data_IF_600884408561
#
_entry.id   IF_600884408561
#
_cell.length_a   1.000
_cell.length_b   1.000
_cell.length_c   1.000
_cell.angle_alpha   90.00
_cell.angle_beta   90.00
_cell.angle_gamma   90.00
#
_symmetry.space_group_name_H-M   'P 1'
#
loop_
_entity.id
_entity.type
_entity.pdbx_description
1 polymer ?
#
# COMPACT_ATOMS: atom_id res chain seq x y z
N UNK A 1 7.71 -0.11 6.83
CA UNK A 1 9.64 0.66 7.07
C UNK A 1 9.59 1.65 5.44
N UNK A 2 9.75 2.81 5.91
CA UNK A 2 10.91 3.55 5.25
C UNK A 2 10.79 4.51 3.88
N UNK A 3 9.75 5.06 3.54
CA UNK A 3 10.04 6.09 3.05
C UNK A 3 10.98 6.97 3.54
N UNK A 4 11.62 7.33 2.33
CA UNK A 4 12.69 7.94 2.49
C UNK A 4 13.02 9.42 1.46
N UNK A 5 13.20 11.01 1.63
CA UNK A 5 13.12 12.04 1.05
C UNK A 5 14.31 11.57 -0.26
N UNK A 6 14.55 11.44 -1.04
CA UNK A 6 15.29 11.31 -2.27
C UNK A 6 16.74 11.58 -2.22
N UNK A 7 17.22 12.18 -0.84
CA UNK A 7 18.65 12.90 -0.79
C UNK A 7 18.82 12.50 1.01
N UNK A 8 18.15 11.56 1.55
CA UNK A 8 18.37 11.52 3.27
C UNK A 8 18.02 12.82 4.01
N UNK A 9 17.54 14.06 3.40
CA UNK A 9 17.74 15.39 3.98
C UNK A 9 16.05 15.46 3.98
N UNK A 10 15.81 15.81 5.31
CA UNK A 10 13.95 16.42 5.63
C UNK A 10 13.52 16.62 4.26
N UNK A 11 12.33 16.46 4.01
CA UNK A 11 11.23 16.92 2.75
C UNK A 11 11.23 18.64 3.77
N UNK A 12 11.80 19.45 2.77
CA UNK A 12 11.83 20.87 2.70
C UNK A 12 10.48 21.27 2.23
N UNK A 13 9.31 22.02 2.85
CA UNK A 13 8.60 22.44 2.71
C UNK A 13 9.07 23.80 3.12
N UNK A 14 9.63 24.22 1.93
CA UNK A 14 10.27 25.92 2.34
C UNK A 14 9.16 26.82 2.26
N UNK A 15 8.92 27.49 3.67
CA UNK A 15 8.70 29.08 2.98
C UNK A 15 9.58 30.19 3.05
N UNK A 16 9.27 30.02 1.02
CA UNK A 16 10.34 31.40 0.90
C UNK A 16 9.34 32.09 0.54
N UNK A 17 9.50 33.59 0.79
CA UNK A 17 8.76 34.33 0.79
C UNK A 17 8.10 34.92 -1.09
N UNK A 18 8.81 34.40 -1.64
CA UNK A 18 8.67 34.66 -3.16
C UNK A 18 7.91 34.03 -4.21
N UNK A 19 6.96 33.65 -4.26
CA UNK A 19 5.80 33.25 -4.66
C UNK A 19 5.69 31.74 -5.25
N UNK A 20 5.50 30.76 -4.38
CA UNK A 20 5.53 29.10 -4.29
C UNK A 20 3.98 29.00 -4.01
N UNK A 21 3.42 28.20 -4.23
CA UNK A 21 2.12 28.06 -3.96
C UNK A 21 1.68 27.52 -2.57
N UNK A 22 0.64 28.07 -2.30
CA UNK A 22 0.09 28.13 -0.73
C UNK A 22 -0.63 26.77 -0.60
N UNK A 23 -0.50 26.56 0.91
CA UNK A 23 -1.77 25.54 1.46
C UNK A 23 -1.89 25.71 2.64
N UNK A 24 -3.02 26.02 3.02
CA UNK A 24 -3.58 26.00 4.13
C UNK A 24 -3.69 24.46 5.03
N UNK A 25 -3.68 24.86 6.12
CA UNK A 25 -3.32 23.18 7.19
C UNK A 25 -3.42 23.71 8.36
N UNK A 26 -4.66 23.34 8.96
CA UNK A 26 -5.29 23.76 10.48
C UNK A 26 -5.24 25.72 10.54
N UNK A 27 -5.61 26.29 9.78
CA UNK A 27 -5.93 27.13 10.22
C UNK A 27 -4.31 28.26 9.89
N UNK A 28 -3.49 27.21 9.13
CA UNK A 28 -2.12 28.13 9.20
C UNK A 28 -1.29 28.06 7.50
N UNK A 29 -1.01 29.28 6.95
CA UNK A 29 -1.14 28.82 5.50
C UNK A 29 0.71 29.07 5.12
N UNK A 30 0.95 27.94 4.77
CA UNK A 30 2.36 27.35 4.33
C UNK A 30 2.73 27.36 2.74
N UNK A 31 3.73 28.19 2.70
CA UNK A 31 4.31 28.24 1.82
C UNK A 31 4.94 27.20 0.96
N UNK A 32 4.96 26.82 -0.34
CA UNK A 32 4.82 24.73 -0.43
C UNK A 32 6.09 25.01 -2.51
N UNK A 33 7.97 25.08 -1.38
CA UNK A 33 8.73 25.20 -2.26
C UNK A 33 9.56 24.35 -1.64
N UNK A 34 9.99 23.15 -2.89
CA UNK A 34 10.82 22.21 -1.93
C UNK A 34 11.29 21.40 -2.90
N UNK A 35 12.19 20.70 -3.09
CA UNK A 35 12.63 19.76 -4.28
C UNK A 35 11.68 17.98 -4.40
N UNK A 36 11.17 17.77 -3.46
CA UNK A 36 9.97 17.16 -2.89
C UNK A 36 8.14 17.43 -2.67
N UNK A 37 8.46 18.70 -2.59
CA UNK A 37 7.40 19.41 -2.67
C UNK A 37 6.12 18.87 -3.76
N UNK A 38 4.82 19.52 -3.13
CA UNK A 38 3.85 18.85 -3.84
C UNK A 38 3.78 19.56 -5.25
N UNK A 39 4.14 21.13 -5.47
CA UNK A 39 4.54 21.71 -6.11
C UNK A 39 5.18 21.25 -7.54
N UNK A 40 6.84 20.90 -6.82
CA UNK A 40 7.54 20.39 -7.80
C UNK A 40 6.99 19.34 -8.79
N UNK A 41 6.61 20.02 -10.13
CA UNK A 41 5.70 18.74 -11.24
C UNK A 41 6.63 17.68 -11.49
N UNK A 42 7.88 17.61 -11.56
CA UNK A 42 8.94 16.94 -12.31
C UNK A 42 8.88 15.15 -11.98
N UNK A 43 9.74 14.97 -10.82
CA UNK A 43 9.88 13.64 -10.46
C UNK A 43 9.73 13.14 -8.95
N UNK A 44 9.06 14.35 -8.42
CA UNK A 44 8.41 14.26 -6.99
C UNK A 44 7.49 13.39 -7.17
N UNK A 45 7.20 11.92 -5.82
CA UNK A 45 6.29 11.44 -5.48
C UNK A 45 4.86 12.23 -5.52
N UNK A 46 3.46 11.93 -6.57
CA UNK A 46 3.11 12.22 -6.03
C UNK A 46 1.95 11.87 -4.78
N UNK A 47 2.80 11.14 -3.91
CA UNK A 47 2.22 10.89 -2.39
C UNK A 47 2.81 11.27 -1.50
N UNK A 48 4.01 11.68 -1.55
CA UNK A 48 4.64 12.30 -0.34
C UNK A 48 5.56 11.90 0.18
N UNK A 49 5.54 10.49 -0.13
CA UNK A 49 6.61 9.40 0.39
C UNK A 49 7.13 8.29 -0.83
N UNK A 50 8.23 8.21 -0.67
CA UNK A 50 8.67 7.22 -2.00
C UNK A 50 8.93 6.02 -1.09
N UNK A 51 8.89 4.97 -1.89
CA UNK A 51 8.72 3.25 -1.81
C UNK A 51 10.65 3.18 -1.06
N UNK A 52 10.98 2.57 -0.21
CA UNK A 52 12.56 2.20 -0.24
C UNK A 52 12.51 0.49 -0.34
N UNK A 53 11.38 0.02 0.21
CA UNK A 53 11.15 -1.41 -0.20
C UNK A 53 12.11 -2.37 -1.61
N UNK A 54 13.13 -3.03 -1.77
CA UNK A 54 13.54 -3.22 -3.21
C UNK A 54 14.31 -2.17 -4.08
N UNK A 55 14.63 -1.42 -3.03
CA UNK A 55 15.63 0.30 -3.74
C UNK A 55 17.00 -0.18 -3.40
N UNK A 56 18.29 -0.06 -4.53
CA UNK A 56 19.35 -0.63 -4.68
C UNK A 56 19.65 0.64 -4.07
N UNK A 57 20.28 0.83 -2.57
CA UNK A 57 21.06 1.76 -2.54
C UNK A 57 22.41 1.92 -2.78
N UNK A 58 23.31 1.17 -3.42
CA UNK A 58 23.94 1.20 -4.13
C UNK A 58 24.24 1.20 -5.11
N UNK A 59 23.17 1.62 -6.21
CA UNK A 59 23.16 2.13 -7.24
C UNK A 59 23.12 3.60 -7.27
N UNK A 60 23.96 4.46 -7.54
CA UNK A 60 24.29 6.21 -8.03
C UNK A 60 23.35 6.86 -9.11
N UNK A 61 23.46 5.54 -10.42
CA UNK A 61 22.54 6.18 -11.65
C UNK A 61 20.93 4.99 -11.54
N UNK A 62 20.23 5.32 -11.59
CA UNK A 62 18.93 5.30 -11.36
C UNK A 62 18.43 4.66 -13.16
N UNK A 63 18.94 5.30 -13.79
CA UNK A 63 18.25 5.14 -15.09
C UNK A 63 18.93 4.06 -15.52
N UNK A 64 19.74 3.61 -15.18
CA UNK A 64 20.35 2.40 -15.67
C UNK A 64 20.20 0.64 -15.63
N UNK A 65 18.98 0.71 -14.91
CA UNK A 65 17.87 -0.56 -14.69
C UNK A 65 18.80 -1.72 -14.35
N UNK A 66 19.68 -1.43 -14.02
CA UNK A 66 21.18 -2.32 -13.44
C UNK A 66 20.80 -2.76 -11.87
N UNK A 67 19.66 -3.01 -11.38
CA UNK A 67 20.08 -3.54 -10.07
C UNK A 67 19.84 -5.12 -9.65
N UNK A 68 21.07 -5.21 -9.28
CA UNK A 68 20.67 -6.73 -8.36
C UNK A 68 20.01 -7.34 -7.43
N UNK A 69 19.11 -6.36 -6.81
CA UNK A 69 18.55 -6.33 -5.80
C UNK A 69 17.34 -7.31 -5.98
N UNK A 70 17.36 -8.81 -5.44
CA UNK A 70 16.45 -9.94 -6.17
C UNK A 70 15.20 -9.75 -5.43
N UNK A 71 14.45 -9.77 -6.34
CA UNK A 71 12.52 -9.96 -5.86
C UNK A 71 12.28 -11.14 -5.23
N UNK A 72 12.37 -11.72 -4.30
CA UNK A 72 11.56 -12.57 -3.28
C UNK A 72 10.13 -12.97 -3.64
N UNK A 73 10.44 -14.03 -4.63
CA UNK A 73 8.72 -14.30 -4.89
C UNK A 73 7.45 -14.98 -3.64
N UNK A 74 8.71 -15.68 -2.30
CA UNK A 74 8.17 -15.84 -1.06
C UNK A 74 9.06 -15.43 -0.10
N UNK A 75 8.82 -15.55 1.04
CA UNK A 75 9.56 -15.47 2.41
C UNK A 75 9.15 -15.94 3.48
N UNK A 76 9.74 -15.88 4.48
CA UNK A 76 9.80 -16.46 5.58
C UNK A 76 8.31 -15.71 6.59
N UNK A 77 8.35 -14.22 6.45
CA UNK A 77 7.20 -13.76 6.80
C UNK A 77 5.47 -13.86 6.49
N UNK A 78 5.81 -14.27 4.90
CA UNK A 78 4.46 -14.75 4.26
C UNK A 78 4.22 -16.10 5.05
N UNK A 79 5.16 -16.89 5.26
CA UNK A 79 5.08 -18.41 5.56
C UNK A 79 4.40 -18.39 7.54
N UNK A 80 5.18 -17.52 8.02
CA UNK A 80 4.09 -16.72 9.60
C UNK A 80 2.92 -16.69 9.20
N UNK A 81 2.64 -15.65 8.29
CA UNK A 81 1.21 -15.21 8.06
C UNK A 81 -0.04 -16.34 7.34
N UNK A 82 0.69 -17.18 6.96
CA UNK A 82 0.46 -18.21 6.58
C UNK A 82 -0.21 -19.27 7.56
N UNK A 83 0.28 -19.50 8.58
CA UNK A 83 0.39 -20.18 9.27
C UNK A 83 -0.48 -19.58 10.57
N UNK A 84 -0.42 -18.36 10.73
CA UNK A 84 -1.25 -17.41 11.61
C UNK A 84 -2.99 -17.33 10.89
N UNK A 85 -3.41 -17.03 9.80
CA UNK A 85 -4.39 -17.93 9.46
C UNK A 85 -5.07 -18.99 9.17
N UNK A 86 -4.21 -19.69 8.80
CA UNK A 86 -4.50 -21.18 9.24
C UNK A 86 -4.93 -21.72 10.60
N UNK A 87 -3.81 -21.54 11.37
CA UNK A 87 -4.42 -21.68 13.03
C UNK A 87 -5.92 -20.90 13.51
N UNK A 88 -5.98 -19.72 13.15
CA UNK A 88 -7.01 -18.84 13.30
C UNK A 88 -8.01 -19.54 12.98
N UNK A 89 -8.39 -19.97 11.61
CA UNK A 89 -9.47 -20.92 11.22
C UNK A 89 -9.72 -22.03 11.66
N UNK A 90 -8.68 -23.02 12.44
CA UNK A 90 -9.14 -23.96 13.59
C UNK A 90 -8.78 -23.76 14.74
N UNK A 91 -8.92 -22.61 15.22
CA UNK A 91 -9.63 -22.18 16.72
C UNK A 91 -8.34 -22.47 17.47
N UNK A 92 -6.89 -22.27 17.02
CA UNK A 92 -5.80 -22.31 18.00
C UNK A 92 -5.52 -20.76 17.65
N UNK A 93 -6.14 -20.32 18.18
CA UNK A 93 -5.62 -18.21 18.72
C UNK A 93 -3.86 -18.68 19.48
N UNK A 94 -3.86 -19.33 20.15
CA UNK A 94 -2.01 -19.18 20.78
C UNK A 94 -1.10 -19.34 19.29
N UNK A 95 -1.23 -20.33 18.94
CA UNK A 95 -0.21 -20.60 17.82
C UNK A 95 -0.55 -19.36 16.55
N UNK A 96 -1.87 -19.34 16.26
CA UNK A 96 -1.52 -18.04 15.55
C UNK A 96 -0.91 -16.59 16.12
N UNK A 97 -1.48 -16.21 17.31
CA UNK A 97 -0.65 -14.89 18.25
C UNK A 97 0.95 -15.35 17.99
N UNK A 98 1.73 -16.09 18.59
CA UNK A 98 3.05 -16.42 18.47
C UNK A 98 3.47 -16.27 16.80
N UNK A 99 2.81 -17.08 15.92
CA UNK A 99 3.32 -16.53 14.62
C UNK A 99 3.35 -15.03 14.15
N UNK A 100 2.45 -14.63 14.73
CA UNK A 100 2.50 -13.13 14.11
C UNK A 100 3.44 -12.22 15.08
N UNK A 101 3.71 -12.46 16.04
CA UNK A 101 4.33 -12.30 16.98
C UNK A 101 6.13 -11.97 16.87
N UNK A 102 6.02 -13.61 16.38
CA UNK A 102 7.68 -13.79 15.54
C UNK A 102 7.83 -12.68 14.62
N UNK A 103 6.69 -12.31 13.83
CA UNK A 103 7.41 -10.83 12.92
C UNK A 103 7.56 -9.50 13.28
N UNK A 104 6.63 -9.56 14.69
CA UNK A 104 6.55 -8.04 15.21
C UNK A 104 7.55 -8.24 16.05
N UNK A 105 8.30 -8.95 16.40
CA UNK A 105 9.54 -9.03 17.34
C UNK A 105 10.54 -8.73 16.61
N UNK A 106 10.91 -9.47 14.89
CA UNK A 106 12.09 -9.05 14.58
C UNK A 106 11.55 -7.29 13.65
N UNK A 107 10.42 -7.08 13.92
CA UNK A 107 10.57 -5.52 13.43
C UNK A 107 10.64 -4.63 14.13
N UNK A 108 10.81 -5.40 15.87
CA UNK A 108 11.31 -4.25 16.78
C UNK A 108 10.08 -3.65 17.05
N UNK A 109 8.87 -3.94 17.08
CA UNK A 109 7.50 -3.40 16.83
C UNK A 109 6.88 -4.28 18.72
N UNK A 110 6.35 -3.53 19.32
CA UNK A 110 4.85 -4.17 20.23
C UNK A 110 4.27 -5.57 19.96
N UNK A 111 4.67 -6.17 21.33
CA UNK A 111 3.88 -7.92 20.38
C UNK A 111 2.30 -7.64 20.91
N UNK A 112 1.77 -8.44 20.13
CA UNK A 112 0.31 -8.39 20.60
C UNK A 112 0.35 -9.02 21.52
N UNK A 113 -1.02 -8.91 22.26
CA UNK A 113 -1.64 -9.73 23.53
C UNK A 113 -2.90 -10.47 23.30
N UNK A 114 -2.85 -9.96 21.94
CA UNK A 114 -4.58 -11.15 21.77
C UNK A 114 -4.34 -11.04 20.29
N UNK A 115 -5.42 -12.03 19.67
CA UNK A 115 -4.99 -12.22 17.92
C UNK A 115 -6.50 -12.59 17.72
N UNK A 116 -6.98 -12.11 16.15
CA UNK A 116 -8.55 -11.90 15.71
C UNK A 116 -7.74 -12.10 14.22
N UNK A 117 -8.82 -12.23 13.34
CA UNK A 117 -8.60 -12.72 11.73
C UNK A 117 -8.20 -11.05 11.44
N UNK A 118 -8.83 -10.21 11.64
CA UNK A 118 -8.51 -8.38 11.45
C UNK A 118 -7.47 -8.44 11.94
N UNK A 119 -6.56 -8.36 13.07
CA UNK A 119 -5.02 -8.08 12.92
C UNK A 119 -4.04 -9.08 12.47
N UNK A 120 -4.56 -10.22 11.73
CA UNK A 120 -4.35 -10.98 10.84
C UNK A 120 -4.04 -10.40 9.21
N UNK A 121 -5.07 -9.60 8.97
CA UNK A 121 -4.91 -9.32 7.60
C UNK A 121 -4.51 -8.21 7.81
N UNK A 122 -4.64 -7.25 9.03
CA UNK A 122 -3.83 -6.26 8.87
C UNK A 122 -2.55 -6.41 8.98
N UNK A 123 -1.90 -7.69 9.74
CA UNK A 123 0.02 -7.60 9.33
C UNK A 123 0.04 -7.91 8.62
N UNK A 124 -0.65 -8.73 7.91
CA UNK A 124 -0.29 -9.26 6.43
C UNK A 124 0.10 -8.05 5.35
N UNK A 125 -1.13 -7.55 5.88
CA UNK A 125 -1.48 -5.91 4.98
C UNK A 125 0.04 -5.06 5.14
N UNK A 126 0.76 -4.71 5.83
CA UNK A 126 1.73 -4.12 6.72
C UNK A 126 2.97 -5.11 5.90
N UNK A 127 3.34 -6.25 6.57
CA UNK A 127 4.22 -6.69 6.45
C UNK A 127 4.76 -7.17 4.91
N UNK A 128 3.91 -7.58 4.32
CA UNK A 128 3.93 -7.65 2.60
C UNK A 128 3.29 -6.64 1.79
N UNK A 129 3.49 -5.64 2.12
CA UNK A 129 3.38 -4.13 1.65
C UNK A 129 4.41 -4.35 0.50
N UNK A 130 3.92 -3.61 -0.79
CA UNK A 130 4.68 -3.82 -2.11
C UNK A 130 5.35 -5.02 -2.87
N UNK A 131 5.07 -6.59 -1.77
CA UNK A 131 4.58 -7.41 -2.69
C UNK A 131 4.12 -8.38 -3.26
N UNK A 132 3.14 -7.42 -4.04
CA UNK A 132 1.70 -7.80 -4.50
C UNK A 132 0.57 -8.83 -4.22
N UNK A 133 0.82 -8.93 -3.04
CA UNK A 133 -0.28 -9.97 -2.12
C UNK A 133 -1.56 -9.52 -1.77
N UNK A 134 -1.51 -7.93 -1.40
CA UNK A 134 -2.80 -7.65 -1.18
C UNK A 134 -4.07 -7.28 -2.10
N UNK A 135 -3.77 -7.61 -3.43
CA UNK A 135 -5.12 -7.84 -4.62
C UNK A 135 -5.73 -9.01 -4.32
N UNK A 136 -4.69 -10.19 -4.23
CA UNK A 136 -4.95 -11.54 -4.28
C UNK A 136 -5.56 -12.30 -2.57
N UNK A 137 -4.73 -11.16 -1.60
CA UNK A 137 -6.12 -11.82 0.00
C UNK A 137 -7.10 -11.16 -0.30
N UNK A 138 -7.65 -10.35 -1.10
CA UNK A 138 -8.72 -9.59 -0.80
C UNK A 138 -9.86 -10.43 -1.94
N UNK A 139 -9.44 -10.59 -2.74
CA UNK A 139 -9.63 -12.11 -3.88
C UNK A 139 -10.03 -13.20 -3.07
N UNK A 140 -8.97 -13.77 -2.47
CA UNK A 140 -9.35 -14.87 -1.99
C UNK A 140 -9.84 -15.17 -0.37
N UNK A 141 -10.09 -13.48 0.06
CA UNK A 141 -10.74 -13.68 1.21
C UNK A 141 -12.59 -13.17 0.93
N UNK A 142 -12.86 -12.71 -0.53
CA UNK A 142 -14.45 -12.51 -1.02
C UNK A 142 -14.46 -11.27 -0.22
N UNK A 143 -13.66 -10.15 0.05
CA UNK A 143 -14.13 -9.27 0.33
C UNK A 143 -13.76 -7.92 -1.19
N UNK A 144 -13.20 -8.27 -1.66
CA UNK A 144 -12.88 -7.15 -2.59
C UNK A 144 -14.14 -6.84 -3.03
N UNK A 145 -15.17 -6.69 -3.36
CA UNK A 145 -15.97 -6.21 -3.63
C UNK A 145 -17.10 -5.75 -3.00
N UNK A 146 -16.55 -5.62 -1.54
CA UNK A 146 -17.26 -5.01 -0.66
C UNK A 146 -16.91 -3.50 -0.56
N UNK A 147 -17.34 -2.42 0.22
CA UNK A 147 -16.62 -1.23 0.23
C UNK A 147 -15.82 -1.04 1.23
N UNK A 148 -15.48 0.21 0.62
CA UNK A 148 -13.90 0.23 1.65
C UNK A 148 -14.38 0.54 3.24
N UNK A 149 -15.38 1.13 3.45
CA UNK A 149 -15.70 0.70 4.93
C UNK A 149 -15.40 -0.31 5.76
N UNK A 150 -15.89 -0.94 4.53
CA UNK A 150 -15.83 -3.09 5.35
C UNK A 150 -14.60 -3.45 4.84
N UNK A 151 -13.45 -2.42 4.70
CA UNK A 151 -12.37 -3.54 4.10
C UNK A 151 -12.28 -3.44 2.47
N UNK A 152 -13.39 -3.76 1.40
CA UNK A 152 -13.36 -3.96 0.56
C UNK A 152 -12.60 -2.31 -0.44
N UNK A 153 -12.48 -2.79 -1.88
CA UNK A 153 -11.94 -1.98 -2.88
C UNK A 153 -13.19 -1.07 -3.33
N UNK A 154 -14.70 -1.12 -3.33
CA UNK A 154 -15.71 -0.09 -3.51
C UNK A 154 -15.41 1.25 -3.20
N UNK A 155 -15.22 2.04 -3.76
CA UNK A 155 -15.01 3.87 -3.15
C UNK A 155 -13.68 3.95 -2.53
N UNK A 156 -12.73 3.14 -2.60
CA UNK A 156 -11.35 3.17 -2.81
C UNK A 156 -10.96 4.57 -3.47
N UNK A 157 -10.40 5.49 -2.69
CA UNK A 157 -9.38 6.60 -3.06
C UNK A 157 -7.68 6.33 -2.69
N UNK A 158 -6.97 5.95 -3.48
CA UNK A 158 -5.51 6.48 -3.28
C UNK A 158 -5.26 7.55 -2.75
N UNK A 159 -5.09 7.53 -1.22
CA UNK A 159 -4.69 8.38 -0.18
C UNK A 159 -3.32 8.74 -0.07
N UNK A 160 -3.15 10.54 0.21
CA UNK A 160 -1.68 10.68 -0.11
C UNK A 160 -1.67 11.50 1.29
N UNK A 161 -0.65 11.74 1.91
CA UNK A 161 -0.47 12.44 2.98
C UNK A 161 1.23 12.78 2.74
N UNK A 162 1.04 14.23 2.63
CA UNK A 162 2.15 14.97 1.88
C UNK A 162 3.15 15.82 4.10
N UNK A 163 4.12 15.39 3.63
CA UNK A 163 5.16 15.94 4.72
C UNK A 163 5.54 17.39 4.48
N UNK A 164 5.09 18.28 5.13
CA UNK A 164 5.43 19.54 4.84
C UNK A 164 6.33 20.10 6.20
N UNK A 165 7.68 20.51 6.17
CA UNK A 165 8.26 21.01 6.75
C UNK A 165 8.16 22.53 7.58
N UNK A 166 7.45 22.37 8.85
CA UNK A 166 7.59 23.89 9.17
C UNK A 166 8.94 24.59 10.06
N UNK A 167 10.05 25.23 8.66
CA UNK A 167 11.17 25.40 9.39
C UNK A 167 11.14 26.36 10.63
N UNK A 168 9.88 27.31 10.86
CA UNK A 168 10.06 28.46 12.20
C UNK A 168 10.03 27.05 13.72
N UNK A 169 9.15 25.98 13.54
CA UNK A 169 8.80 25.27 14.61
C UNK A 169 10.03 24.04 14.72
N UNK A 170 10.48 23.78 13.32
CA UNK A 170 11.04 22.50 13.25
C UNK A 170 10.52 21.41 13.16
N UNK A 171 9.22 21.20 13.12
CA UNK A 171 7.97 20.41 13.03
C UNK A 171 7.70 19.92 11.52
N UNK A 172 7.40 19.01 11.30
CA UNK A 172 6.26 18.33 10.48
C UNK A 172 4.98 18.22 10.55
N UNK A 173 4.52 19.06 9.78
CA UNK A 173 2.90 18.86 9.22
C UNK A 173 2.09 18.13 8.56
N UNK A 174 1.02 17.17 8.55
CA UNK A 174 1.02 16.33 7.46
C UNK A 174 -0.35 16.62 7.17
N UNK A 175 -0.41 16.99 5.64
CA UNK A 175 -1.93 17.49 4.64
C UNK A 175 -2.14 15.94 4.08
N UNK A 176 -3.43 15.71 4.69
CA UNK A 176 -3.51 14.68 4.44
C UNK A 176 -4.83 14.60 2.51
N UNK A 177 -4.45 14.48 1.76
CA UNK A 177 -5.48 14.43 0.32
C UNK A 177 -5.42 13.30 -0.73
N UNK A 178 -6.05 13.36 -1.63
CA UNK A 178 -5.68 12.33 -2.95
C UNK A 178 -4.64 12.08 -3.66
N UNK A 179 -4.31 11.10 -4.31
CA UNK A 179 -3.37 10.77 -5.08
C UNK A 179 -4.26 11.49 -6.14
N UNK A 180 -5.67 10.74 -6.60
CA UNK A 180 -6.32 11.16 -7.64
C UNK A 180 -7.90 11.12 -6.96
N UNK A 181 -8.08 12.53 -7.25
CA UNK A 181 -9.85 12.87 -6.39
C UNK A 181 -10.92 12.37 -7.24
N UNK A 182 -10.69 11.55 -8.57
CA UNK A 182 -11.76 11.40 -9.67
C UNK A 182 -11.97 10.13 -9.72
N UNK A 183 -10.87 8.99 -9.43
CA UNK A 183 -10.57 7.82 -9.70
C UNK A 183 -10.87 7.01 -8.72
N UNK A 184 -12.44 6.39 -8.82
CA UNK A 184 -12.74 5.41 -7.06
C UNK A 184 -12.55 4.18 -7.62
N UNK A 185 -11.86 3.24 -7.15
CA UNK A 185 -11.91 1.77 -7.57
C UNK A 185 -13.38 1.06 -7.03
N UNK A 186 -13.70 0.07 -8.02
CA UNK A 186 -14.52 -0.34 -8.55
C UNK A 186 -14.16 -1.93 -8.54
N UNK A 187 -14.95 -2.58 -8.02
CA UNK A 187 -14.61 -4.18 -8.32
C UNK A 187 -16.05 -4.67 -7.67
N UNK A 188 -16.66 -5.50 -9.23
CA UNK A 188 -17.86 -6.19 -9.10
C UNK A 188 -17.75 -7.90 -8.61
N UNK A 189 -18.82 -8.45 -8.36
CA UNK A 189 -18.75 -9.68 -7.97
C UNK A 189 -18.04 -10.41 -8.52
N UNK A 190 -18.37 -10.09 -10.26
CA UNK A 190 -18.28 -11.07 -11.76
C UNK A 190 -16.19 -11.14 -11.28
N UNK A 191 -15.74 -10.15 -10.89
CA UNK A 191 -14.27 -10.05 -11.26
C UNK A 191 -13.49 -10.87 -10.19
N UNK A 192 -13.97 -11.46 -9.78
CA UNK A 192 -13.86 -12.73 -8.79
C UNK A 192 -12.87 -13.29 -10.07
N UNK A 193 -13.68 -13.67 -11.45
CA UNK A 193 -13.91 -14.38 -12.22
C UNK A 193 -13.07 -13.84 -13.42
N UNK A 194 -12.58 -14.99 -14.28
CA UNK A 194 -12.33 -14.10 -15.65
C UNK A 194 -13.29 -14.60 -16.68
N UNK A 195 -13.81 -13.94 -17.56
CA UNK A 195 -14.65 -14.41 -18.44
C UNK A 195 -13.96 -15.16 -19.83
N UNK A 196 -14.45 -16.08 -19.68
CA UNK A 196 -13.97 -16.96 -20.80
C UNK A 196 -14.11 -16.48 -21.99
N UNK A 197 -13.18 -16.56 -22.93
CA UNK A 197 -13.24 -16.01 -24.37
C UNK A 197 -14.31 -16.49 -24.72
N UNK A 198 -14.96 -16.14 -26.26
CA UNK A 198 -15.95 -16.54 -27.21
C UNK A 198 -15.26 -17.63 -27.45
N UNK A 199 -13.89 -17.61 -28.32
CA UNK A 199 -13.30 -18.92 -28.95
C UNK A 199 -13.41 -20.32 -28.64
N UNK A 200 -12.89 -20.24 -27.27
CA UNK A 200 -12.86 -21.16 -26.42
C UNK A 200 -14.55 -21.76 -25.81
N UNK A 201 -15.30 -20.72 -25.75
CA UNK A 201 -16.59 -21.03 -25.72
C UNK A 201 -17.17 -22.15 -27.11
N UNK A 202 -17.18 -21.29 -28.28
CA UNK A 202 -17.47 -21.79 -29.64
C UNK A 202 -17.01 -23.60 -29.83
N UNK A 203 -15.70 -23.70 -29.43
CA UNK A 203 -14.56 -24.59 -29.43
C UNK A 203 -15.20 -25.47 -28.59
N UNK A 204 -15.73 -25.51 -27.36
CA UNK A 204 -16.52 -27.04 -25.79
C UNK A 204 -17.80 -26.05 -26.07
N UNK A 205 -18.54 -26.75 -26.67
CA UNK A 205 -20.09 -26.59 -25.92
C UNK A 205 -20.43 -26.88 -25.09
N UNK A 206 -19.60 -27.32 -23.69
CA UNK A 206 -19.80 -28.07 -22.53
C UNK A 206 -19.66 -27.16 -21.49
N UNK A 207 -18.81 -25.82 -22.15
CA UNK A 207 -18.01 -24.87 -21.35
C UNK A 207 -19.44 -23.73 -20.80
N UNK A 208 -19.84 -23.69 -19.77
CA UNK A 208 -20.33 -22.68 -18.78
C UNK A 208 -19.62 -21.29 -18.54
N UNK A 209 -20.14 -20.32 -18.85
CA UNK A 209 -19.04 -18.87 -18.83
C UNK A 209 -19.68 -18.81 -16.92
N UNK A 210 -18.19 -18.33 -16.75
CA UNK A 210 -18.00 -17.82 -15.41
C UNK A 210 -19.56 -16.60 -14.75
N UNK A 211 -19.81 -17.14 -13.21
CA UNK A 211 -20.75 -16.24 -13.01
C UNK A 211 -20.85 -14.40 -13.27
N UNK A 212 -21.89 -13.75 -13.60
CA UNK A 212 -21.84 -12.65 -14.26
C UNK A 212 -21.19 -11.74 -15.27
N UNK A 213 -20.88 -13.22 -16.30
CA UNK A 213 -20.91 -12.95 -17.72
C UNK A 213 -21.64 -13.20 -18.25
N UNK A 214 -22.21 -12.44 -19.50
CA UNK A 214 -23.03 -12.77 -20.51
C UNK A 214 -22.23 -13.38 -21.84
N UNK A 215 -22.69 -15.05 -22.70
CA UNK A 215 -21.87 -15.45 -23.50
C UNK A 215 -22.50 -14.15 -24.71
#
# INVERSE_FOLDING_TARGET
>A
RGVIASDNEKYQATSQPDGGNTVEINGITYNTSGKDGRADAGEASKTGFYQKKFWDETLTDMNMGKSETPWPVFRLGEIYLNLAEAAMELNKSSEALEAVNEIRERAGIALLSNINMEKIRHERRVELAFEGHRFWDMKRWRIAHLDVAKGGLNGFRGTALYPWYDIRDGKYVFERGYNSPKQLRIFLEKNYYTKINQDDMNSNPSLVQNPGFTN
#
